data_IF_431491598981
#
_entry.id   IF_431491598981
#
_cell.length_a   1.000
_cell.length_b   1.000
_cell.length_c   1.000
_cell.angle_alpha   90.00
_cell.angle_beta   90.00
_cell.angle_gamma   90.00
#
_symmetry.space_group_name_H-M   'P 1'
#
loop_
_entity.id
_entity.type
_entity.pdbx_description
1 polymer ?
#
# COMPACT_ATOMS: atom_id res chain seq x y z
N UNK A 1 17.51 16.07 -0.66
CA UNK A 1 16.25 15.58 0.27
C UNK A 1 17.16 16.05 1.40
N UNK A 2 15.59 16.68 2.27
CA UNK A 2 16.00 16.89 3.44
C UNK A 2 16.10 16.34 4.52
N UNK A 3 16.60 15.97 5.24
CA UNK A 3 16.35 14.84 6.64
C UNK A 3 14.92 15.50 6.39
N UNK A 4 14.28 13.68 6.83
CA UNK A 4 12.55 14.64 7.98
C UNK A 4 13.05 14.69 9.25
N UNK A 5 12.71 15.86 9.84
CA UNK A 5 12.83 16.30 10.98
C UNK A 5 11.99 14.85 12.10
N UNK A 6 12.75 14.95 13.23
CA UNK A 6 12.08 13.59 14.45
C UNK A 6 11.05 14.45 14.77
N UNK A 7 9.79 13.80 15.29
CA UNK A 7 8.81 14.19 16.48
C UNK A 7 8.04 14.97 15.96
N UNK A 8 7.13 15.11 15.20
CA UNK A 8 6.06 15.72 15.53
C UNK A 8 5.19 16.37 16.83
N UNK A 9 4.96 17.13 17.24
CA UNK A 9 3.87 17.10 18.91
C UNK A 9 2.80 16.33 18.58
N UNK A 10 2.22 15.19 19.67
CA UNK A 10 1.46 14.28 19.91
C UNK A 10 0.37 15.08 18.90
N UNK A 11 0.48 14.44 17.96
CA UNK A 11 -0.64 14.72 16.22
C UNK A 11 -1.89 14.28 17.24
N UNK A 12 -2.88 15.19 16.80
CA UNK A 12 -4.20 14.44 17.45
C UNK A 12 -3.88 13.27 16.55
N UNK A 13 -4.72 12.31 16.80
CA UNK A 13 -4.76 10.96 16.47
C UNK A 13 -6.51 11.07 14.91
N UNK A 14 -6.21 10.85 14.21
CA UNK A 14 -7.28 10.67 13.73
C UNK A 14 -7.92 9.39 13.43
N UNK A 15 -9.09 9.41 14.04
CA UNK A 15 -9.84 8.40 14.24
C UNK A 15 -10.76 8.05 13.53
N UNK A 16 -11.24 6.97 13.04
CA UNK A 16 -12.04 6.42 11.89
C UNK A 16 -13.69 6.34 12.70
N UNK A 17 -14.90 6.54 11.75
CA UNK A 17 -15.73 6.65 12.72
C UNK A 17 -16.53 5.10 13.49
N UNK A 18 -15.93 4.16 13.09
CA UNK A 18 -16.09 3.07 14.01
C UNK A 18 -15.41 2.64 14.91
N UNK A 19 -14.06 3.64 15.28
CA UNK A 19 -13.28 3.89 16.20
C UNK A 19 -13.56 4.96 17.46
N UNK A 20 -15.01 5.42 17.53
CA UNK A 20 -15.35 6.17 18.27
C UNK A 20 -15.34 6.02 20.23
N UNK A 21 -15.89 4.63 19.94
CA UNK A 21 -15.72 3.87 21.33
C UNK A 21 -14.37 4.21 21.83
N UNK A 22 -13.04 3.43 21.34
CA UNK A 22 -11.84 3.74 21.56
C UNK A 22 -11.04 4.89 21.66
N UNK A 23 -11.23 5.80 20.66
CA UNK A 23 -11.50 7.69 20.80
C UNK A 23 -11.51 7.71 22.27
N UNK A 24 -12.64 7.51 22.87
CA UNK A 24 -13.16 7.93 23.69
C UNK A 24 -12.54 7.46 25.47
N UNK A 25 -12.26 6.26 25.08
CA UNK A 25 -11.30 5.33 26.14
C UNK A 25 -10.14 6.32 25.98
N UNK A 26 -9.50 6.57 25.10
CA UNK A 26 -7.66 6.81 24.72
C UNK A 26 -7.84 8.72 25.34
N UNK A 27 -9.04 9.21 25.09
CA UNK A 27 -8.68 10.48 25.65
C UNK A 27 -9.30 10.65 26.96
N UNK A 28 -9.56 9.80 27.52
CA UNK A 28 -9.82 10.00 29.02
C UNK A 28 -9.17 9.34 29.57
N UNK A 29 -7.59 8.38 29.07
CA UNK A 29 -6.57 8.15 29.44
C UNK A 29 -5.60 9.42 29.50
N UNK A 30 -6.05 10.16 28.18
CA UNK A 30 -4.94 11.07 28.10
C UNK A 30 -5.40 12.34 29.29
N UNK A 31 -6.16 12.43 29.74
CA UNK A 31 -7.03 13.60 30.64
C UNK A 31 -6.69 13.06 31.94
N UNK A 32 -6.84 11.99 32.00
CA UNK A 32 -6.39 11.43 33.93
C UNK A 32 -4.79 11.56 33.87
N UNK A 33 -3.79 11.16 32.72
CA UNK A 33 -2.28 11.30 32.69
C UNK A 33 -2.00 12.54 32.63
N UNK A 34 -2.73 13.79 32.41
CA UNK A 34 -2.13 15.31 32.69
C UNK A 34 -2.83 15.54 34.20
N UNK A 35 -4.06 15.15 34.65
CA UNK A 35 -4.40 15.02 36.76
C UNK A 35 -3.00 14.49 37.21
N UNK A 36 -2.63 13.21 36.90
CA UNK A 36 -1.79 12.55 37.62
C UNK A 36 -0.23 13.71 38.05
N UNK A 37 -0.25 14.47 36.95
CA UNK A 37 0.72 15.10 36.66
C UNK A 37 0.89 16.31 37.23
N UNK A 38 -0.42 16.70 37.50
CA UNK A 38 -0.28 17.88 38.51
C UNK A 38 -0.72 18.21 39.80
N UNK A 39 -1.62 17.19 40.36
CA UNK A 39 -2.50 16.83 41.83
C UNK A 39 -1.35 16.09 42.70
N UNK A 40 -0.71 15.29 42.26
CA UNK A 40 0.15 14.33 43.25
C UNK A 40 -0.57 12.90 43.29
N UNK A 41 -1.96 13.13 42.99
CA UNK A 41 -3.10 12.13 43.33
C UNK A 41 -2.94 10.52 42.70
N UNK A 42 -2.40 9.54 43.01
CA UNK A 42 -2.55 8.22 42.74
C UNK A 42 -3.65 7.60 41.92
N UNK A 43 -3.87 7.63 40.42
CA UNK A 43 -5.00 7.25 39.87
C UNK A 43 -4.33 6.54 38.84
N UNK A 44 -2.86 6.16 38.82
CA UNK A 44 -2.42 5.36 38.07
C UNK A 44 -2.99 3.31 37.92
N UNK A 45 -3.78 3.21 38.89
CA UNK A 45 -4.36 1.65 38.77
C UNK A 45 -5.83 2.12 37.93
N UNK A 46 -6.16 3.48 37.72
CA UNK A 46 -7.39 3.89 37.39
C UNK A 46 -6.92 4.09 35.05
N UNK A 47 -5.62 4.48 35.49
CA UNK A 47 -5.12 4.57 34.30
C UNK A 47 -4.90 3.48 33.65
N UNK A 48 -4.40 2.65 34.09
CA UNK A 48 -4.41 1.34 34.00
C UNK A 48 -5.51 0.14 32.99
N UNK A 49 -5.97 0.65 34.17
CA UNK A 49 -7.48 -0.48 33.86
C UNK A 49 -8.47 0.11 32.46
N UNK A 50 -8.02 1.68 32.01
CA UNK A 50 -8.83 2.01 31.11
C UNK A 50 -7.78 1.98 29.69
N UNK A 51 -6.55 2.05 29.93
CA UNK A 51 -5.06 1.44 28.95
C UNK A 51 -5.95 0.15 28.56
N UNK A 52 -6.13 -0.49 29.43
CA UNK A 52 -6.31 -2.49 29.19
C UNK A 52 -7.41 -2.76 28.28
N UNK A 53 -8.52 -1.67 28.88
CA UNK A 53 -9.68 -1.65 28.01
C UNK A 53 -10.01 -1.39 26.80
N UNK A 54 -8.91 0.33 26.39
CA UNK A 54 -8.78 0.76 25.35
C UNK A 54 -7.88 -0.34 24.30
N UNK A 55 -6.95 -1.15 24.76
CA UNK A 55 -6.29 -2.18 23.85
C UNK A 55 -6.99 -3.25 23.97
N UNK A 56 -8.00 -3.79 24.51
CA UNK A 56 -9.25 -4.94 24.36
C UNK A 56 -10.16 -4.48 23.62
N UNK A 57 -10.83 -2.85 23.76
CA UNK A 57 -11.37 -2.51 22.56
C UNK A 57 -10.85 -2.74 21.05
N UNK A 58 -9.55 -2.18 20.86
CA UNK A 58 -9.38 -1.92 19.65
C UNK A 58 -8.71 -3.40 19.12
N UNK A 59 -8.21 -4.77 19.42
CA UNK A 59 -8.27 -5.64 19.37
C UNK A 59 -9.28 -6.48 19.09
N UNK A 60 -10.46 -6.43 19.89
CA UNK A 60 -11.81 -6.75 19.15
C UNK A 60 -12.21 -6.44 18.26
N UNK A 61 -12.09 -5.00 17.97
CA UNK A 61 -12.89 -4.31 16.67
C UNK A 61 -12.12 -4.55 15.71
N UNK A 62 -10.16 -4.49 15.91
CA UNK A 62 -9.95 -4.63 14.34
C UNK A 62 -10.32 -6.13 13.59
N UNK A 63 -10.24 -7.44 15.04
CA UNK A 63 -10.22 -8.73 14.51
C UNK A 63 -11.97 -8.76 13.66
N UNK A 64 -12.74 -7.99 14.11
CA UNK A 64 -14.29 -7.99 13.48
C UNK A 64 -14.32 -7.19 12.42
N UNK A 65 -12.99 -6.19 11.55
CA UNK A 65 -13.30 -5.25 10.59
C UNK A 65 -14.56 -5.63 9.18
N UNK A 66 -15.06 -5.18 8.69
CA UNK A 66 -15.75 -5.36 7.62
C UNK A 66 -14.84 -5.14 6.50
N UNK A 67 -15.25 -5.49 5.36
CA UNK A 67 -14.87 -5.16 4.25
C UNK A 67 -14.50 -3.84 4.08
N UNK A 68 -16.00 -3.00 4.23
CA UNK A 68 -15.97 -1.65 4.20
C UNK A 68 -15.04 -0.53 5.15
N UNK A 69 -15.21 -1.33 6.78
CA UNK A 69 -14.31 -0.77 7.52
C UNK A 69 -13.02 -1.42 7.09
N UNK A 70 -12.12 -1.95 6.45
CA UNK A 70 -10.84 -2.09 6.00
C UNK A 70 -10.37 -1.23 4.77
N UNK A 71 -11.41 -0.84 4.08
CA UNK A 71 -11.48 -0.02 2.89
C UNK A 71 -11.50 1.11 3.55
N UNK A 72 -11.91 1.84 4.89
CA UNK A 72 -11.58 3.32 5.11
C UNK A 72 -10.48 3.25 5.78
N UNK A 73 -9.89 1.79 6.62
CA UNK A 73 -8.27 1.19 7.03
C UNK A 73 -6.70 1.64 6.04
N UNK A 74 -7.65 0.90 4.73
CA UNK A 74 -6.26 1.09 3.58
C UNK A 74 -6.21 2.68 3.46
N UNK A 75 -7.26 3.72 3.34
CA UNK A 75 -7.83 4.76 3.30
C UNK A 75 -7.21 5.65 4.24
N UNK A 76 -6.35 5.35 5.12
CA UNK A 76 -6.37 6.01 6.35
C UNK A 76 -5.52 6.68 5.92
N UNK A 77 -5.47 8.37 6.44
CA UNK A 77 -4.55 9.83 6.08
C UNK A 77 -3.04 9.76 6.66
N UNK A 78 -2.94 8.52 7.79
CA UNK A 78 -1.87 8.20 8.43
C UNK A 78 -0.96 6.84 8.63
N UNK A 79 -1.81 6.22 7.64
CA UNK A 79 -0.83 5.33 6.80
C UNK A 79 0.35 5.50 6.42
N UNK A 80 1.51 4.58 6.28
CA UNK A 80 2.75 4.93 5.73
C UNK A 80 2.57 4.82 4.15
N UNK A 81 3.26 5.90 3.16
CA UNK A 81 2.98 6.04 2.02
C UNK A 81 4.31 5.40 1.40
N UNK A 82 4.71 5.50 0.50
CA UNK A 82 5.30 4.86 -0.97
C UNK A 82 6.58 5.68 -0.17
N UNK A 83 6.96 6.71 0.08
CA UNK A 83 8.27 7.38 0.52
C UNK A 83 8.67 6.68 1.64
N UNK A 84 7.79 6.45 3.10
CA UNK A 84 8.11 6.25 3.88
C UNK A 84 8.16 5.03 4.43
N UNK A 85 7.91 3.97 3.28
CA UNK A 85 8.82 2.89 3.19
C UNK A 85 10.17 2.99 2.60
N UNK A 86 10.51 3.69 1.69
CA UNK A 86 11.78 4.16 0.82
C UNK A 86 12.53 4.77 2.10
N UNK A 87 12.39 5.20 3.06
CA UNK A 87 13.33 5.71 4.11
C UNK A 87 13.31 4.61 4.82
N UNK A 88 12.76 3.81 5.00
CA UNK A 88 12.66 2.80 5.90
C UNK A 88 13.03 1.62 5.69
N UNK A 89 13.45 1.21 4.68
CA UNK A 89 14.23 0.18 4.20
C UNK A 89 14.96 0.19 3.20
N UNK A 90 14.93 1.41 2.25
CA UNK A 90 15.92 1.40 0.96
C UNK A 90 17.14 2.54 1.10
N UNK A 91 18.42 1.84 1.41
CA UNK A 91 19.42 2.90 1.31
C UNK A 91 19.79 3.08 -0.11
N UNK A 92 20.88 4.45 -0.06
CA UNK A 92 21.05 5.19 -1.17
C UNK A 92 20.04 4.80 -2.13
N UNK A 93 18.27 5.54 -1.63
CA UNK A 93 17.75 5.88 -2.95
C UNK A 93 18.56 6.74 -3.70
N UNK A 94 18.34 6.88 -5.15
CA UNK A 94 18.32 7.75 -6.17
C UNK A 94 16.97 7.85 -7.27
N UNK A 95 16.40 8.56 -6.78
CA UNK A 95 15.04 8.81 -7.38
C UNK A 95 15.45 9.11 -9.09
N UNK A 96 14.39 8.32 -10.00
CA UNK A 96 14.65 8.49 -11.71
C UNK A 96 13.53 8.73 -12.28
N UNK A 97 13.54 10.24 -12.65
CA UNK A 97 12.34 11.32 -12.75
C UNK A 97 12.37 10.89 -14.11
N UNK A 98 11.20 11.37 -14.80
CA UNK A 98 10.38 11.35 -16.27
C UNK A 98 10.05 9.78 -17.13
N UNK A 99 9.43 10.05 -17.75
CA UNK A 99 9.03 9.21 -18.72
C UNK A 99 10.01 8.77 -19.77
N UNK A 100 10.79 9.76 -20.41
CA UNK A 100 11.84 9.68 -21.32
C UNK A 100 10.98 10.45 -22.90
N UNK A 101 9.37 11.08 -22.93
CA UNK A 101 8.48 11.08 -23.83
C UNK A 101 8.21 12.05 -24.09
N UNK A 102 7.36 12.27 -22.80
CA UNK A 102 6.55 13.47 -22.42
C UNK A 102 6.71 14.25 -21.08
N UNK A 103 6.37 13.43 -19.67
CA UNK A 103 6.73 14.84 -18.99
C UNK A 103 7.57 13.43 -17.60
N UNK A 104 7.56 14.23 -15.99
CA UNK A 104 7.42 13.48 -15.25
C UNK A 104 6.05 13.32 -14.64
N UNK A 105 5.58 12.48 -13.77
CA UNK A 105 4.26 12.50 -12.78
C UNK A 105 4.90 11.57 -11.62
N UNK A 106 4.68 12.59 -10.28
CA UNK A 106 5.03 12.06 -9.36
C UNK A 106 4.20 11.30 -8.89
N UNK A 107 2.96 10.71 -9.09
CA UNK A 107 2.10 9.66 -8.71
C UNK A 107 2.45 8.33 -8.53
N UNK A 108 3.70 8.22 -9.92
CA UNK A 108 4.39 6.95 -9.32
C UNK A 108 5.69 7.34 -9.04
N UNK A 109 6.53 7.06 -8.04
CA UNK A 109 8.18 6.93 -8.30
C UNK A 109 8.39 6.26 -8.20
N UNK A 110 9.94 6.15 -8.60
CA UNK A 110 10.79 5.44 -8.07
C UNK A 110 12.48 5.72 -9.02
N UNK A 111 13.14 4.32 -8.42
CA UNK A 111 14.39 4.93 -8.72
C UNK A 111 15.20 3.30 -8.66
N UNK A 112 16.63 3.43 -8.04
CA UNK A 112 17.89 2.54 -7.57
C UNK A 112 18.05 2.31 -6.19
N UNK A 113 18.46 1.95 -5.72
CA UNK A 113 18.70 1.29 -4.09
C UNK A 113 19.14 0.44 -3.26
N UNK A 114 19.65 0.23 -2.37
CA UNK A 114 19.75 -0.62 -1.66
C UNK A 114 18.75 -1.34 -0.51
N UNK A 115 18.72 -2.77 -1.28
CA UNK A 115 17.18 -3.01 -0.02
C UNK A 115 18.11 -4.23 0.87
N UNK A 116 18.47 -3.96 2.20
CA UNK A 116 19.82 -5.04 3.02
C UNK A 116 20.83 -5.34 2.53
N UNK A 117 21.65 -4.48 1.55
CA UNK A 117 22.37 -4.25 1.20
C UNK A 117 22.82 -5.44 -0.46
N UNK A 118 21.41 -5.36 -0.86
CA UNK A 118 21.39 -5.39 -2.34
C UNK A 118 20.47 -4.74 -3.66
N UNK A 119 21.31 -4.65 -4.26
CA UNK A 119 20.95 -3.68 -4.95
C UNK A 119 19.24 -3.91 -5.76
N UNK A 120 18.61 -3.22 -5.52
CA UNK A 120 17.47 -3.45 -5.72
C UNK A 120 16.91 -1.92 -6.94
N UNK A 121 15.93 -2.47 -8.15
CA UNK A 121 14.61 -1.37 -8.62
C UNK A 121 13.43 -1.09 -7.26
N UNK A 122 13.46 -0.19 -7.12
CA UNK A 122 11.68 0.07 -6.23
C UNK A 122 11.13 1.08 -7.13
N UNK A 123 9.81 0.58 -7.06
CA UNK A 123 9.22 1.81 -7.80
C UNK A 123 7.18 1.47 -7.42
N UNK A 124 6.56 2.53 -6.85
CA UNK A 124 5.58 2.88 -6.42
C UNK A 124 4.71 3.46 -6.20
N UNK A 125 3.39 4.01 -6.08
CA UNK A 125 2.30 5.00 -5.71
C UNK A 125 2.71 5.79 -4.65
N UNK A 126 2.98 7.00 -4.62
CA UNK A 126 2.90 8.35 -3.67
C UNK A 126 1.20 9.19 -3.58
N UNK A 127 0.98 9.11 -2.54
CA UNK A 127 -0.03 9.79 -2.52
C UNK A 127 -0.23 11.09 -1.96
N UNK A 128 1.09 11.25 -1.14
CA UNK A 128 1.23 12.31 -0.09
C UNK A 128 0.88 12.59 1.34
N UNK A 129 1.15 13.25 2.05
CA UNK A 129 1.10 13.03 3.28
C UNK A 129 0.43 14.35 3.63
N UNK A 130 0.49 15.33 3.50
CA UNK A 130 -0.98 16.19 3.51
C UNK A 130 -1.54 16.72 2.19
N UNK A 131 -2.14 18.02 2.37
CA UNK A 131 -2.66 18.96 1.28
C UNK A 131 -1.85 19.04 -0.19
N UNK A 132 -0.77 19.40 -0.14
CA UNK A 132 0.21 20.17 -0.93
C UNK A 132 0.36 18.55 -1.91
N UNK A 133 0.85 17.72 -0.95
CA UNK A 133 1.99 16.45 -1.50
C UNK A 133 0.80 15.95 -2.24
N UNK A 134 -0.48 15.82 -1.88
CA UNK A 134 -1.20 14.43 -2.26
C UNK A 134 -2.19 15.48 -3.67
N UNK A 135 -1.87 16.79 -3.92
CA UNK A 135 -2.22 17.61 -4.80
C UNK A 135 -1.10 17.31 -5.97
N UNK A 136 0.42 17.31 -5.26
CA UNK A 136 1.85 17.22 -6.51
C UNK A 136 1.82 15.70 -6.84
N UNK A 137 1.01 15.03 -5.84
CA UNK A 137 1.24 13.09 -6.53
C UNK A 137 0.13 12.89 -7.09
N UNK A 138 -1.18 13.73 -7.47
CA UNK A 138 -2.25 13.68 -7.98
C UNK A 138 -2.99 12.06 -6.73
N UNK A 139 -2.81 12.39 -5.92
CA UNK A 139 -3.46 11.30 -4.84
C UNK A 139 -3.16 9.94 -4.69
N UNK A 140 -1.78 9.83 -5.80
CA UNK A 140 -1.20 8.12 -6.15
C UNK A 140 -1.76 8.19 -7.55
N UNK A 141 -2.93 8.98 -7.87
CA UNK A 141 -3.78 8.13 -9.56
C UNK A 141 -2.71 8.89 -10.77
N UNK A 142 -1.77 7.72 -11.31
CA UNK A 142 -0.81 7.99 -12.00
C UNK A 142 -1.31 8.17 -14.02
N UNK A 143 -0.71 9.62 -14.40
CA UNK A 143 -1.10 9.85 -15.86
C UNK A 143 -0.14 8.40 -16.47
N UNK A 144 -0.17 8.52 -17.94
CA UNK A 144 0.40 7.66 -18.86
C UNK A 144 2.11 7.94 -18.55
N UNK A 145 2.16 9.18 -18.12
CA UNK A 145 4.06 9.36 -17.81
C UNK A 145 4.30 8.35 -16.61
N UNK A 146 3.43 8.25 -15.50
CA UNK A 146 4.16 7.14 -14.28
C UNK A 146 4.03 6.05 -14.73
N UNK A 147 3.26 5.40 -15.62
CA UNK A 147 3.51 4.30 -16.43
C UNK A 147 4.39 3.82 -17.26
N UNK A 148 4.83 5.02 -18.09
CA UNK A 148 6.32 4.83 -19.02
C UNK A 148 7.48 4.96 -18.14
N UNK A 149 7.23 5.64 -16.89
CA UNK A 149 8.63 5.12 -16.48
C UNK A 149 8.83 4.36 -15.37
N UNK A 150 7.45 3.67 -14.76
CA UNK A 150 7.90 2.31 -14.37
C UNK A 150 8.19 1.05 -15.67
N UNK A 151 7.72 1.40 -16.90
CA UNK A 151 8.16 0.47 -17.66
C UNK A 151 9.80 0.49 -17.80
N UNK A 152 10.29 1.61 -17.80
CA UNK A 152 12.18 2.34 -18.30
C UNK A 152 12.52 1.76 -17.45
N UNK A 153 11.63 1.98 -15.87
CA UNK A 153 12.72 1.09 -14.63
C UNK A 153 12.71 -0.16 -14.93
N UNK A 154 11.85 -0.99 -14.74
CA UNK A 154 11.69 -2.33 -15.21
C UNK A 154 12.57 -2.78 -16.47
N UNK A 155 12.33 -2.19 -17.30
CA UNK A 155 13.73 -2.59 -18.45
C UNK A 155 15.30 -1.96 -17.59
N UNK A 156 15.25 -1.16 -17.34
CA UNK A 156 16.69 -0.96 -16.36
C UNK A 156 17.19 -2.34 -15.45
N UNK A 157 16.10 -2.38 -14.78
CA UNK A 157 16.05 -3.63 -13.73
C UNK A 157 16.70 -4.73 -14.56
N UNK A 158 15.58 -4.75 -15.39
CA UNK A 158 16.35 -6.67 -16.16
C UNK A 158 17.92 -6.38 -17.19
N UNK A 159 17.73 -5.03 -17.51
CA UNK A 159 19.40 -4.95 -18.31
C UNK A 159 20.25 -5.70 -17.11
N UNK A 160 19.94 -4.86 -16.12
CA UNK A 160 21.29 -5.02 -14.92
C UNK A 160 21.40 -5.92 -14.06
N UNK A 161 20.16 -7.18 -14.34
CA UNK A 161 20.01 -8.01 -13.55
C UNK A 161 19.36 -7.76 -12.22
N UNK A 162 18.46 -6.71 -11.50
CA UNK A 162 18.30 -5.86 -10.41
C UNK A 162 16.64 -6.71 -10.39
N UNK A 163 16.24 -7.19 -8.76
CA UNK A 163 15.24 -7.32 -8.50
C UNK A 163 14.22 -6.08 -8.56
N UNK A 164 12.76 -6.08 -8.75
CA UNK A 164 11.87 -5.20 -8.75
C UNK A 164 11.20 -5.35 -7.24
N UNK A 165 11.14 -4.41 -6.72
CA UNK A 165 10.07 -4.15 -5.43
C UNK A 165 8.97 -3.22 -6.22
N UNK A 166 7.68 -3.76 -6.30
CA UNK A 166 6.80 -2.56 -6.26
C UNK A 166 5.90 -2.41 -4.86
N UNK A 167 5.42 -0.97 -4.22
CA UNK A 167 4.58 -0.64 -3.89
C UNK A 167 3.37 0.28 -3.95
N UNK A 168 2.60 -0.56 -3.91
CA UNK A 168 1.18 -0.62 -4.51
C UNK A 168 0.17 0.51 -3.45
N UNK A 169 -0.10 1.77 -4.04
CA UNK A 169 -0.92 2.51 -3.32
C UNK A 169 -1.57 3.37 -4.00
N UNK A 170 -2.85 3.05 -4.81
CA UNK A 170 -3.50 4.07 -5.97
C UNK A 170 -5.26 3.70 -5.43
N UNK A 171 -6.24 5.06 -5.65
CA UNK A 171 -7.32 4.15 -6.16
C UNK A 171 -7.41 3.89 -7.73
N UNK A 172 -6.37 4.04 -8.48
CA UNK A 172 -6.52 3.69 -9.60
C UNK A 172 -6.15 4.81 -10.71
N UNK A 173 -5.97 4.38 -12.18
CA UNK A 173 -5.17 5.12 -13.04
C UNK A 173 -6.60 6.92 -12.76
N UNK A 174 -5.06 7.77 -12.99
CA UNK A 174 -6.05 9.18 -13.68
C UNK A 174 -7.14 9.05 -14.56
N UNK A 175 -8.25 9.45 -14.27
CA UNK A 175 -9.27 9.59 -15.25
C UNK A 175 -9.59 10.49 -16.24
N UNK A 176 -8.60 11.79 -16.37
CA UNK A 176 -8.73 12.58 -17.17
C UNK A 176 -8.29 13.01 -18.38
N UNK A 177 -9.11 13.35 -19.47
CA UNK A 177 -9.04 13.93 -20.98
C UNK A 177 -7.45 13.97 -21.29
N UNK A 178 -7.20 14.43 -20.54
CA UNK A 178 -5.20 14.85 -20.95
C UNK A 178 -4.33 13.11 -20.77
N UNK A 179 -4.85 12.44 -20.11
CA UNK A 179 -4.51 11.58 -19.60
C UNK A 179 -5.04 10.57 -21.11
N UNK A 180 -6.31 10.44 -21.07
CA UNK A 180 -6.87 9.71 -22.14
C UNK A 180 -6.02 10.01 -24.01
N UNK A 181 -6.03 10.98 -24.14
CA UNK A 181 -5.29 11.91 -25.05
C UNK A 181 -3.89 11.45 -25.33
N UNK A 182 -3.35 11.02 -24.37
CA UNK A 182 -1.82 10.30 -24.19
C UNK A 182 -1.78 9.14 -24.02
N UNK A 183 -2.37 8.39 -24.33
CA UNK A 183 -2.98 6.77 -23.82
C UNK A 183 -2.63 6.23 -22.58
N UNK A 184 -3.44 6.83 -21.87
CA UNK A 184 -3.45 6.07 -20.67
C UNK A 184 -3.63 4.42 -20.70
N UNK A 185 -4.47 4.27 -21.36
CA UNK A 185 -5.02 2.65 -21.51
C UNK A 185 -4.18 1.99 -21.78
N UNK A 186 -3.13 2.44 -23.04
CA UNK A 186 -2.46 1.76 -23.58
C UNK A 186 -0.91 1.56 -22.54
N UNK A 187 -0.58 2.34 -21.67
CA UNK A 187 0.47 2.93 -20.85
C UNK A 187 0.53 1.84 -19.90
N UNK A 188 -0.65 1.69 -19.38
CA UNK A 188 -1.48 0.79 -18.32
C UNK A 188 -1.09 -0.56 -18.86
N UNK A 189 -1.72 -1.11 -19.99
CA UNK A 189 -1.36 -2.39 -20.37
C UNK A 189 0.36 -2.29 -21.05
N UNK A 190 1.33 -1.55 -21.58
CA UNK A 190 2.59 -2.12 -21.72
C UNK A 190 3.25 -2.26 -20.42
N UNK A 191 2.88 -1.13 -18.92
CA UNK A 191 3.18 -1.52 -17.78
C UNK A 191 3.54 -2.78 -17.30
N UNK A 192 2.27 -3.71 -17.26
CA UNK A 192 1.83 -4.80 -17.21
C UNK A 192 2.13 -5.93 -18.24
N UNK A 193 2.68 -5.46 -19.54
CA UNK A 193 2.90 -6.85 -20.24
C UNK A 193 4.55 -6.67 -19.79
N UNK A 194 5.04 -5.45 -19.52
CA UNK A 194 6.58 -5.44 -19.40
C UNK A 194 6.63 -6.15 -17.97
N UNK A 195 5.96 -5.71 -16.40
CA UNK A 195 5.53 -6.68 -15.37
C UNK A 195 5.90 -8.66 -16.02
N UNK A 196 5.26 -8.74 -17.18
CA UNK A 196 5.35 -10.38 -17.59
C UNK A 196 6.36 -10.63 -18.11
N UNK A 197 6.97 -9.69 -18.72
CA UNK A 197 7.90 -9.77 -20.04
C UNK A 197 9.42 -10.39 -19.24
N UNK A 198 9.98 -9.37 -18.33
CA UNK A 198 11.33 -9.14 -17.81
C UNK A 198 11.62 -10.45 -16.58
N UNK A 199 12.87 -11.04 -16.89
CA UNK A 199 13.80 -11.48 -16.19
C UNK A 199 14.06 -11.36 -14.90
N UNK A 200 13.81 -10.73 -14.30
CA UNK A 200 14.39 -10.61 -13.13
C UNK A 200 13.30 -11.08 -12.27
N UNK A 201 13.25 -11.19 -10.69
CA UNK A 201 12.61 -11.44 -9.45
C UNK A 201 11.64 -9.62 -9.76
N UNK A 202 10.15 -9.77 -9.80
CA UNK A 202 9.13 -8.84 -9.20
C UNK A 202 8.54 -9.01 -8.00
N UNK A 203 8.71 -8.47 -6.95
CA UNK A 203 7.52 -8.77 -5.63
C UNK A 203 7.12 -7.43 -5.32
N UNK A 204 5.49 -7.64 -5.50
CA UNK A 204 4.51 -6.45 -5.47
C UNK A 204 4.10 -6.42 -3.92
N UNK A 205 3.46 -5.49 -3.53
CA UNK A 205 3.13 -5.15 -2.01
C UNK A 205 2.09 -4.14 -2.28
N UNK A 206 0.71 -4.47 -2.09
CA UNK A 206 -0.20 -3.56 -1.16
C UNK A 206 -0.43 -2.94 -0.27
N UNK A 207 0.05 -2.03 -0.11
CA UNK A 207 0.52 -0.91 1.25
C UNK A 207 -0.99 -0.87 1.88
N UNK A 208 -1.27 -0.28 0.65
CA UNK A 208 -2.61 0.50 0.80
C UNK A 208 -4.29 0.35 0.14
N UNK A 209 -4.25 1.17 -0.66
CA UNK A 209 -4.94 0.69 -1.30
C UNK A 209 -4.52 0.63 -3.41
N UNK A 210 -5.18 -0.63 -3.39
CA UNK A 210 -4.61 -1.36 -4.95
C UNK A 210 -5.58 -1.26 -6.06
N UNK A 211 -5.98 0.11 -6.28
CA UNK A 211 -7.03 0.16 -7.34
C UNK A 211 -7.51 -0.13 -8.91
N UNK A 212 -7.97 -0.93 -9.52
CA UNK A 212 -7.88 -1.14 -10.88
C UNK A 212 -6.68 -1.28 -11.75
N UNK A 213 -6.51 -0.53 -13.19
CA UNK A 213 -5.61 -0.42 -13.77
C UNK A 213 -4.02 -0.41 -13.34
N UNK A 214 -4.63 0.86 -12.07
CA UNK A 214 -3.37 1.90 -11.76
C UNK A 214 -2.39 0.76 -11.26
N UNK A 215 -3.25 -0.57 -10.65
CA UNK A 215 -2.52 -1.23 -9.49
C UNK A 215 -1.95 -2.15 -10.30
N UNK A 216 -2.81 -3.00 -10.88
CA UNK A 216 -1.95 -4.08 -12.10
C UNK A 216 -0.86 -3.56 -12.71
N UNK A 217 -1.08 -2.86 -13.29
CA UNK A 217 0.24 -2.05 -14.24
C UNK A 217 1.68 -2.20 -13.61
N UNK A 218 1.73 -2.42 -12.01
CA UNK A 218 3.01 -2.77 -11.15
C UNK A 218 2.76 -3.62 -10.54
N UNK A 219 1.94 -4.53 -10.55
CA UNK A 219 1.06 -5.56 -9.64
C UNK A 219 1.42 -6.94 -10.17
N UNK A 220 1.40 -7.14 -11.53
CA UNK A 220 1.78 -8.19 -12.40
C UNK A 220 3.31 -8.96 -12.05
N UNK A 221 3.17 -9.36 -10.37
CA UNK A 221 4.31 -9.32 -10.00
C UNK A 221 4.81 -11.53 -9.72
N UNK A 222 5.92 -11.90 -9.90
CA UNK A 222 6.30 -13.11 -9.45
C UNK A 222 5.61 -13.44 -8.06
N UNK A 223 5.37 -12.69 -6.79
CA UNK A 223 4.40 -11.94 -5.71
C UNK A 223 3.85 -11.25 -5.49
N UNK A 224 2.57 -11.44 -4.85
CA UNK A 224 1.92 -9.88 -4.14
C UNK A 224 1.87 -10.66 -2.86
N UNK A 225 2.11 -9.83 -1.86
CA UNK A 225 2.54 -9.42 -1.02
C UNK A 225 1.10 -8.45 -0.61
N UNK A 226 -0.01 -8.35 0.73
CA UNK A 226 -0.66 -7.25 0.85
C UNK A 226 -0.67 -7.25 2.04
N UNK A 227 -0.89 -6.12 2.88
CA UNK A 227 -0.67 -5.61 4.19
C UNK A 227 -2.38 -6.32 4.51
N UNK A 228 -2.86 -7.00 6.07
CA UNK A 228 -3.65 -7.40 6.96
C UNK A 228 -5.15 -6.48 6.12
N UNK A 229 -4.73 -4.85 6.33
CA UNK A 229 -6.46 -4.28 6.28
C UNK A 229 -5.69 -3.27 5.15
N UNK A 230 -5.39 -3.78 3.87
CA UNK A 230 -4.95 -3.10 2.79
C UNK A 230 -6.58 -3.49 1.78
N UNK A 231 -6.56 -2.99 0.60
CA UNK A 231 -7.56 -3.47 -0.30
C UNK A 231 -7.08 -3.77 -1.74
N UNK A 232 -7.59 -4.40 -2.74
CA UNK A 232 -6.99 -4.63 -3.81
C UNK A 232 -8.11 -5.23 -4.88
N UNK A 233 -8.71 -4.21 -5.83
CA UNK A 233 -9.96 -4.38 -6.36
C UNK A 233 -9.76 -3.65 -7.97
N UNK A 234 -10.48 -4.32 -8.37
CA UNK A 234 -10.93 -3.52 -9.72
C UNK A 234 -11.47 -2.58 -10.60
N UNK A 235 -12.42 -1.99 -9.21
CA UNK A 235 -13.12 -0.57 -9.29
C UNK A 235 -13.00 -0.29 -7.56
N UNK A 236 -12.98 1.10 -7.51
CA UNK A 236 -13.27 1.59 -6.40
C UNK A 236 -14.78 1.12 -6.15
N UNK A 237 -15.26 0.47 -4.27
CA UNK A 237 -16.30 0.46 -4.01
C UNK A 237 -17.37 1.02 -4.40
N UNK A 238 -17.38 2.50 -4.68
CA UNK A 238 -18.21 3.39 -4.93
C UNK A 238 -18.47 3.86 -6.57
N UNK A 239 -17.41 3.19 -7.12
CA UNK A 239 -17.68 3.23 -8.52
C UNK A 239 -18.43 1.65 -9.32
N UNK A 240 -18.14 0.91 -8.18
CA UNK A 240 -19.21 -0.69 -8.35
C UNK A 240 -20.16 -0.33 -8.14
N UNK A 241 -20.46 0.76 -6.99
CA UNK A 241 -21.73 0.63 -6.58
C UNK A 241 -22.98 1.42 -7.62
N UNK A 242 -21.93 2.57 -8.01
CA UNK A 242 -22.26 3.30 -9.11
C UNK A 242 -22.50 2.79 -10.25
N UNK A 243 -21.73 1.72 -10.81
CA UNK A 243 -21.81 0.90 -11.93
C UNK A 243 -23.07 -0.16 -11.85
N UNK A 244 -23.63 -1.09 -11.09
CA UNK A 244 -23.99 -2.08 -11.12
C UNK A 244 -25.17 -1.79 -10.58
N UNK A 245 -25.72 -0.63 -9.71
CA UNK A 245 -26.85 -0.32 -8.53
C UNK A 245 -27.16 0.84 -9.24
N UNK A 246 -26.52 2.37 -9.93
CA UNK A 246 -26.76 3.32 -10.06
C UNK A 246 -26.67 3.74 -8.97
N UNK A 247 -26.71 3.56 -7.55
CA UNK A 247 -26.26 4.21 -6.18
C UNK A 247 -25.17 4.03 -5.71
N UNK A 248 -24.16 5.10 -5.50
CA UNK A 248 -23.11 5.08 -4.32
C UNK A 248 -23.03 4.89 -3.19
N UNK A 249 -24.46 4.94 -2.39
CA UNK A 249 -24.89 4.51 -1.20
C UNK A 249 -24.70 3.06 -0.49
N UNK A 250 -24.40 2.31 -1.78
CA UNK A 250 -24.05 0.85 -2.04
C UNK A 250 -23.08 0.40 -1.82
N UNK A 251 -22.09 1.10 -1.55
CA UNK A 251 -20.76 1.25 -1.31
C UNK A 251 -20.45 0.08 -0.67
N UNK A 252 -21.02 -0.08 0.33
CA UNK A 252 -20.67 -1.00 1.65
C UNK A 252 -20.80 -2.52 1.11
N UNK A 253 -22.16 -3.14 0.21
CA UNK A 253 -22.73 -4.14 0.11
C UNK A 253 -21.75 -4.29 -1.18
N UNK A 254 -21.41 -3.31 -2.48
CA UNK A 254 -20.31 -3.53 -3.16
C UNK A 254 -19.18 -4.11 -2.44
N UNK A 255 -18.25 -3.64 -1.54
CA UNK A 255 -16.71 -3.72 -0.80
C UNK A 255 -17.33 -4.83 -0.38
N UNK A 256 -18.23 -5.69 0.06
CA UNK A 256 -18.61 -7.31 0.59
C UNK A 256 -18.49 -7.94 -0.33
N UNK A 257 -19.73 -7.84 -1.48
CA UNK A 257 -19.57 -8.94 -2.63
C UNK A 257 -18.53 -9.09 -3.78
N UNK A 258 -17.60 -7.74 -3.77
CA UNK A 258 -16.04 -8.18 -4.16
C UNK A 258 -14.90 -8.53 -4.40
N UNK A 259 -15.08 -9.24 -2.79
CA UNK A 259 -14.10 -9.80 -2.33
C UNK A 259 -12.59 -9.47 -2.07
N UNK A 260 -12.51 -7.82 -1.88
CA UNK A 260 -11.37 -6.94 -1.94
C UNK A 260 -10.40 -7.09 -0.87
N UNK A 261 -10.83 -7.64 0.09
CA UNK A 261 -9.49 -7.92 1.36
C UNK A 261 -8.68 -8.91 1.28
N UNK A 262 -7.41 -8.67 2.07
CA UNK A 262 -6.24 -9.92 1.90
C UNK A 262 -7.11 -10.75 2.32
N UNK A 263 -7.41 -11.34 3.21
CA UNK A 263 -8.37 -12.68 3.57
C UNK A 263 -8.88 -13.70 1.94
N UNK A 264 -9.74 -12.41 1.95
CA UNK A 264 -11.06 -12.88 0.46
C UNK A 264 -9.66 -13.30 -0.37
N UNK A 265 -8.81 -12.36 -1.23
CA UNK A 265 -8.05 -12.41 -2.34
C UNK A 265 -6.81 -13.87 -1.58
N UNK A 266 -6.27 -13.95 -0.57
CA UNK A 266 -5.69 -14.97 -0.34
C UNK A 266 -6.31 -16.55 -0.17
N UNK A 267 -7.48 -16.78 0.24
CA UNK A 267 -8.36 -17.26 -0.32
C UNK A 267 -8.68 -17.75 -1.78
N UNK A 268 -8.80 -16.85 -2.49
CA UNK A 268 -9.02 -17.11 -4.07
C UNK A 268 -7.77 -17.11 -5.05
N UNK A 269 -6.77 -17.06 -3.66
CA UNK A 269 -5.31 -17.63 -4.94
C UNK A 269 -4.91 -16.12 -5.47
N UNK A 270 -4.97 -15.28 -5.52
CA UNK A 270 -4.70 -13.64 -6.07
C UNK A 270 -3.66 -13.04 -5.70
N UNK A 271 -3.54 -13.23 -4.09
CA UNK A 271 -2.22 -13.09 -3.10
C UNK A 271 -1.35 -14.09 -2.56
N UNK A 272 -0.09 -13.89 -2.32
CA UNK A 272 0.38 -14.69 -1.98
C UNK A 272 1.12 -14.83 -0.71
N UNK A 273 0.71 -13.67 0.08
CA UNK A 273 1.18 -13.44 1.58
C UNK A 273 0.27 -12.69 1.79
N UNK A 274 -0.32 -12.82 3.27
CA UNK A 274 -0.82 -11.68 4.58
C UNK A 274 -0.01 -11.10 4.85
N UNK A 275 0.43 -9.94 5.12
CA UNK A 275 1.67 -9.43 6.27
C UNK A 275 0.80 -8.64 6.91
N UNK A 276 1.02 -8.93 8.53
CA UNK A 276 0.30 -8.60 9.79
C UNK A 276 0.52 -7.54 9.98
N UNK A 277 -0.14 -6.73 10.55
CA UNK A 277 -0.36 -4.93 11.08
C UNK A 277 -0.33 -5.02 12.18
N UNK A 278 0.36 -4.12 12.64
CA UNK A 278 0.08 -3.99 14.18
C UNK A 278 -1.22 -3.61 14.89
N UNK A 279 -1.69 -3.80 15.92
CA UNK A 279 -2.83 -3.74 16.28
C UNK A 279 -3.31 -2.39 16.30
N UNK A 280 -4.57 -2.15 15.61
CA UNK A 280 -5.05 -0.73 15.38
C UNK A 280 -4.71 -0.06 13.74
N UNK A 281 -3.96 -1.04 13.18
CA UNK A 281 -3.62 -0.63 11.27
C UNK A 281 -2.14 -0.22 11.74
N UNK A 282 -1.15 -0.07 10.50
CA UNK A 282 -0.56 0.55 9.98
C UNK A 282 -0.06 1.44 10.33
N UNK A 283 -1.00 2.64 10.67
CA UNK A 283 -0.87 4.16 10.39
C UNK A 283 -1.23 4.48 12.53
N UNK A 284 -1.66 2.96 13.20
CA UNK A 284 -0.73 3.00 14.63
C UNK A 284 0.91 2.98 14.82
N UNK A 285 1.17 2.26 14.47
CA UNK A 285 2.63 1.82 14.45
C UNK A 285 3.61 1.71 12.93
N UNK A 286 3.58 2.58 12.30
CA UNK A 286 3.86 3.24 11.05
C UNK A 286 5.97 1.99 11.43
N UNK A 287 6.10 2.51 11.90
CA UNK A 287 7.93 1.55 12.20
C UNK A 287 7.63 0.36 11.62
N UNK A 288 6.98 -0.17 12.71
CA UNK A 288 6.69 -1.67 12.46
C UNK A 288 5.82 -2.33 11.60
N UNK A 289 4.98 -1.52 11.06
CA UNK A 289 4.27 -1.95 9.68
C UNK A 289 5.32 -2.08 8.46
N UNK A 290 6.19 -1.39 8.75
CA UNK A 290 7.35 -0.40 7.71
C UNK A 290 8.37 -2.76 7.86
N UNK A 291 9.06 -2.18 8.92
CA UNK A 291 9.79 -3.76 9.50
C UNK A 291 9.27 -4.59 8.53
N UNK A 292 7.88 -4.60 9.18
CA UNK A 292 7.45 -6.41 8.98
C UNK A 292 7.11 -6.98 7.22
N UNK A 293 7.09 -5.40 6.66
CA UNK A 293 6.97 -5.72 5.29
C UNK A 293 8.32 -5.77 4.45
N UNK A 294 9.23 -5.05 5.11
CA UNK A 294 10.48 -5.18 4.85
C UNK A 294 10.86 -6.83 4.85
N UNK A 295 10.48 -7.43 6.32
CA UNK A 295 10.59 -8.99 6.58
C UNK A 295 9.99 -9.64 5.34
N UNK A 296 8.57 -9.28 4.86
CA UNK A 296 7.83 -10.32 4.06
C UNK A 296 8.60 -10.18 2.68
N UNK A 297 8.99 -8.77 2.16
CA UNK A 297 9.77 -8.63 1.25
C UNK A 297 11.48 -9.49 0.90
N UNK A 298 12.15 -9.25 1.95
CA UNK A 298 13.06 -10.40 2.24
C UNK A 298 13.31 -11.96 1.62
N UNK A 299 11.49 -12.29 2.75
CA UNK A 299 11.22 -14.01 2.29
C UNK A 299 11.01 -13.71 1.29
N UNK A 300 10.35 -13.14 0.26
CA UNK A 300 9.57 -13.42 -1.03
C UNK A 300 11.06 -13.33 -2.09
N UNK A 301 11.92 -12.34 -1.85
CA UNK A 301 13.32 -12.25 -2.61
C UNK A 301 13.82 -13.31 -2.73
N UNK A 302 13.96 -13.62 -1.18
CA UNK A 302 15.21 -14.95 -1.26
C UNK A 302 14.47 -16.29 -2.33
N UNK A 303 13.18 -16.41 -2.43
CA UNK A 303 12.68 -17.26 -3.38
C UNK A 303 13.27 -17.83 -4.60
N UNK A 304 13.52 -16.34 -5.25
CA UNK A 304 14.38 -16.38 -6.69
C UNK A 304 15.44 -16.35 -6.63
N UNK A 305 16.38 -16.72 -5.47
CA UNK A 305 17.67 -16.51 -5.78
C UNK A 305 18.16 -18.17 -6.42
N UNK A 306 19.40 -17.77 -6.98
CA UNK A 306 20.09 -19.03 -8.43
C UNK A 306 18.97 -19.47 -9.49
N UNK A 307 17.80 -18.58 -9.15
CA UNK A 307 17.09 -19.12 -10.95
C UNK A 307 17.74 -18.15 -11.49
N UNK A 308 17.59 -19.21 -12.86
CA UNK A 308 18.05 -18.34 -14.20
C UNK A 308 17.03 -17.32 -14.75
N UNK A 309 17.07 -16.16 -15.61
CA UNK A 309 15.80 -15.83 -15.76
C UNK A 309 14.36 -15.76 -16.48
N UNK A 310 14.92 -17.24 -17.33
CA UNK A 310 13.71 -18.15 -17.88
C UNK A 310 12.55 -18.69 -16.80
N UNK A 311 13.30 -19.41 -15.76
CA UNK A 311 12.35 -19.59 -14.59
C UNK A 311 11.71 -18.90 -13.68
N UNK A 312 12.18 -17.60 -13.46
CA UNK A 312 11.33 -16.44 -12.86
C UNK A 312 10.35 -16.37 -13.71
N UNK A 313 10.72 -16.10 -15.54
CA UNK A 313 9.47 -15.64 -16.11
C UNK A 313 8.50 -16.53 -16.19
N UNK A 314 9.12 -17.66 -16.43
CA UNK A 314 7.89 -19.09 -16.29
C UNK A 314 7.00 -19.28 -14.76
N UNK A 315 8.05 -19.14 -14.15
CA UNK A 315 6.90 -18.97 -12.72
C UNK A 315 5.94 -17.83 -12.02
N UNK A 316 6.16 -16.56 -13.02
CA UNK A 316 5.40 -15.56 -12.70
C UNK A 316 4.37 -16.01 -14.02
N UNK A 317 4.60 -16.28 -15.12
CA UNK A 317 3.20 -16.85 -16.05
C UNK A 317 2.36 -17.88 -15.66
N UNK A 318 3.03 -18.92 -14.87
CA UNK A 318 2.16 -20.45 -14.31
C UNK A 318 1.39 -19.70 -13.48
N UNK A 319 1.66 -19.11 -12.17
CA UNK A 319 1.06 -18.37 -11.28
C UNK A 319 -0.13 -17.28 -12.01
N UNK A 320 -0.34 -16.80 -12.93
CA UNK A 320 -1.46 -15.99 -13.12
C UNK A 320 -2.13 -17.08 -14.28
N UNK A 321 -2.02 -18.17 -14.87
CA UNK A 321 -2.65 -19.19 -15.03
C UNK A 321 -3.38 -19.87 -14.22
N UNK A 322 -3.01 -19.97 -12.84
CA UNK A 322 -3.15 -20.58 -12.23
C UNK A 322 -4.71 -20.35 -11.39
N UNK A 323 -4.49 -18.75 -11.52
CA UNK A 323 -5.77 -17.92 -10.79
C UNK A 323 -7.11 -18.60 -11.57
N UNK A 324 -7.98 -19.18 -10.55
CA UNK A 324 -9.16 -19.03 -11.45
C UNK A 324 -9.78 -21.04 -11.47
N UNK A 325 -8.33 -21.51 -11.30
CA UNK A 325 -8.44 -22.92 -11.79
C UNK A 325 -9.04 -23.90 -10.43
N UNK A 326 -9.26 -23.04 -9.43
CA UNK A 326 -9.73 -23.54 -8.26
C UNK A 326 -10.99 -23.56 -7.50
N UNK A 327 -11.72 -22.40 -8.54
CA UNK A 327 -13.61 -21.78 -8.13
C UNK A 327 -14.28 -22.74 -8.95
#
# INVERSE_FOLDING_TARGET
LEPTKPDRPIAVRTYLDFEKPIAELESKVSELKVLEGDEGVSISEEIKKLEQKAKAALVDTYNKLTPWQKTQVARHPDRPHFLDYISGLIEEFTPLAGDRYFAEDEAVMGGLGRFRGRPVVVIGHEKGSNTEGRIRHNFGMARPEGYRKAVRLMEMADKFNLPVITLVDTAGAYPGIGAEERGQAEAIARSTDKCLAIGVPVIAVVIGEGGSGGAIAIAAANKILMLEHAIYTVASPEAAASILWRDSAKAIDAATNMKITAQDLDTLGVIDVIIREPVGGAHRDRALAIQTAGDAIAKALAEFDGKSPADIKHLRHERFLAIGRQL
#
